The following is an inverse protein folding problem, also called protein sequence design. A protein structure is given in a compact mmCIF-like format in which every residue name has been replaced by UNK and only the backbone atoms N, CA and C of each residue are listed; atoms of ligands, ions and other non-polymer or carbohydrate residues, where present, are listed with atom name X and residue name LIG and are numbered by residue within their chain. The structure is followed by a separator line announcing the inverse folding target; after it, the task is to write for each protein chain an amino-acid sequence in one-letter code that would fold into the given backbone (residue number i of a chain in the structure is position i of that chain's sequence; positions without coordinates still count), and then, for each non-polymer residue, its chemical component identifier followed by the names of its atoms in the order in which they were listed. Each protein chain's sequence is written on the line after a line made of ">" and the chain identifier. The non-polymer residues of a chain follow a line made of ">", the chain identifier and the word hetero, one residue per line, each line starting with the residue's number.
data_IF_552063311767
#
_entry.id   IF_552063311767
#
_cell.length_a   1.000
_cell.length_b   1.000
_cell.length_c   1.000
_cell.angle_alpha   90.00
_cell.angle_beta   90.00
_cell.angle_gamma   90.00
#
_symmetry.space_group_name_H-M   'P 1'
#
loop_
_entity.id
_entity.type
_entity.pdbx_description
1 polymer ?
#
# COMPACT_ATOMS: atom_id res chain seq x y z
N UNK A 1 50.36 -32.63 7.42
CA UNK A 1 49.04 -33.21 8.18
C UNK A 1 48.43 -32.01 9.16
N UNK A 2 48.01 -30.68 8.81
CA UNK A 2 47.62 -29.95 9.40
C UNK A 2 45.89 -29.81 9.71
N UNK A 3 45.70 -29.98 11.08
CA UNK A 3 44.45 -29.84 11.13
C UNK A 3 43.70 -28.55 11.19
N UNK A 4 42.96 -28.87 10.01
CA UNK A 4 42.17 -27.04 9.77
C UNK A 4 41.44 -27.23 10.82
N UNK A 5 41.59 -26.43 11.89
CA UNK A 5 40.84 -25.46 13.00
C UNK A 5 39.47 -24.86 11.84
N UNK A 6 38.40 -25.32 12.03
CA UNK A 6 37.06 -24.43 11.75
C UNK A 6 36.50 -23.74 12.95
N UNK A 7 36.60 -22.61 12.04
CA UNK A 7 35.69 -21.37 13.59
C UNK A 7 34.68 -22.15 13.89
N UNK A 8 34.29 -22.14 15.52
CA UNK A 8 33.47 -22.24 15.84
C UNK A 8 32.28 -21.93 15.13
N UNK A 9 31.06 -23.12 15.23
CA UNK A 9 29.65 -22.25 15.03
C UNK A 9 28.93 -21.10 15.66
N UNK A 10 29.29 -19.95 15.21
CA UNK A 10 28.72 -18.45 15.46
C UNK A 10 27.30 -18.51 15.53
N UNK A 11 26.79 -19.25 16.39
CA UNK A 11 25.35 -19.55 16.84
C UNK A 11 24.52 -18.24 16.67
N UNK A 12 23.72 -17.91 15.51
CA UNK A 12 23.50 -16.17 15.63
C UNK A 12 22.40 -16.31 16.23
N UNK A 13 22.58 -16.04 17.53
CA UNK A 13 21.47 -15.09 18.76
C UNK A 13 21.30 -14.21 17.89
N UNK A 14 20.04 -13.88 17.47
CA UNK A 14 18.97 -13.14 17.14
C UNK A 14 19.04 -11.52 18.30
N UNK A 15 19.77 -10.60 18.18
CA UNK A 15 19.54 -9.79 19.17
C UNK A 15 18.28 -9.37 19.98
N UNK A 16 17.77 -10.00 21.12
CA UNK A 16 16.86 -9.64 21.86
C UNK A 16 16.07 -7.80 21.47
N UNK A 17 16.91 -6.89 20.84
CA UNK A 17 16.11 -5.87 20.53
C UNK A 17 15.62 -6.15 19.17
N UNK A 18 16.22 -6.70 18.20
CA UNK A 18 15.17 -6.58 16.99
C UNK A 18 13.55 -7.40 17.32
N UNK A 19 13.84 -8.46 18.02
CA UNK A 19 12.15 -8.64 18.06
C UNK A 19 11.50 -7.99 18.86
N UNK A 20 11.89 -7.33 19.52
CA UNK A 20 11.25 -6.30 20.73
C UNK A 20 10.79 -4.91 19.76
N UNK A 21 11.84 -4.57 19.33
CA UNK A 21 11.43 -3.36 17.66
C UNK A 21 10.29 -4.28 17.26
N UNK A 22 10.46 -4.89 16.15
CA UNK A 22 9.08 -5.42 15.40
C UNK A 22 7.93 -5.43 16.47
N UNK A 23 7.94 -6.22 17.60
CA UNK A 23 6.81 -6.40 18.63
C UNK A 23 6.15 -4.62 19.01
N UNK A 24 6.84 -3.96 19.07
CA UNK A 24 6.57 -2.51 19.16
C UNK A 24 6.05 -2.45 17.42
N UNK A 25 6.77 -2.00 16.70
CA UNK A 25 6.56 -1.66 15.06
C UNK A 25 5.01 -2.05 14.61
N UNK A 26 4.68 -4.03 14.98
CA UNK A 26 3.46 -3.80 14.83
C UNK A 26 2.51 -3.59 15.99
N UNK A 27 2.60 -3.63 16.93
CA UNK A 27 1.87 -2.53 18.41
C UNK A 27 1.07 -1.31 17.37
N UNK A 28 1.97 -0.70 17.44
CA UNK A 28 1.91 0.96 16.90
C UNK A 28 0.66 0.82 15.46
N UNK A 29 1.10 0.08 14.51
CA UNK A 29 0.54 -0.26 13.29
C UNK A 29 -1.23 -0.91 13.91
N UNK A 30 -1.12 -1.26 14.90
CA UNK A 30 -2.18 -2.09 15.25
C UNK A 30 -3.34 -0.61 16.28
N UNK A 31 -2.36 -0.09 16.85
CA UNK A 31 -3.03 1.13 17.36
C UNK A 31 -3.74 2.09 16.70
N UNK A 32 -2.61 2.59 15.38
CA UNK A 32 -3.14 3.08 14.17
C UNK A 32 -4.44 3.22 13.49
N UNK A 33 -4.85 1.30 13.30
CA UNK A 33 -5.66 1.23 12.53
C UNK A 33 -7.38 1.00 13.64
N UNK A 34 -6.77 0.96 14.88
CA UNK A 34 -7.84 1.33 15.73
C UNK A 34 -8.54 2.15 16.08
N UNK A 35 -7.47 3.76 15.54
CA UNK A 35 -7.60 4.82 16.12
C UNK A 35 -8.29 5.69 14.38
N UNK A 36 -7.97 5.07 13.44
CA UNK A 36 -8.35 5.39 12.10
C UNK A 36 -9.79 4.86 12.17
N UNK A 37 -10.36 2.89 13.11
CA UNK A 37 -11.67 2.85 12.76
C UNK A 37 -12.61 4.17 13.68
N UNK A 38 -11.95 5.01 14.79
CA UNK A 38 -12.82 5.76 15.47
C UNK A 38 -13.49 6.84 15.00
N UNK A 39 -12.35 7.57 13.68
CA UNK A 39 -12.75 8.17 12.80
C UNK A 39 -13.18 8.58 11.36
N UNK A 40 -14.03 7.12 11.17
CA UNK A 40 -14.52 6.81 9.81
C UNK A 40 -16.16 7.73 10.14
N UNK A 41 -15.94 8.47 9.22
CA UNK A 41 -17.50 9.12 8.97
C UNK A 41 -17.96 8.89 7.77
N UNK A 42 -19.42 8.22 8.56
CA UNK A 42 -20.57 7.37 7.39
C UNK A 42 -20.94 8.12 6.30
N UNK A 43 -20.80 9.49 6.22
CA UNK A 43 -21.35 10.49 5.44
C UNK A 43 -20.10 10.43 4.36
N UNK A 44 -19.04 10.88 4.70
CA UNK A 44 -18.00 10.71 4.00
C UNK A 44 -17.57 9.26 3.09
N UNK A 45 -17.67 8.19 3.60
CA UNK A 45 -17.53 6.91 2.84
C UNK A 45 -18.96 6.68 2.14
N UNK A 46 -19.93 7.17 2.40
CA UNK A 46 -21.30 7.26 1.76
C UNK A 46 -21.07 7.61 0.35
N UNK A 47 -20.37 8.74 0.19
CA UNK A 47 -20.41 9.95 -0.84
C UNK A 47 -19.11 9.11 -1.89
N UNK A 48 -18.43 8.56 -1.19
CA UNK A 48 -16.84 7.85 -2.33
C UNK A 48 -17.49 6.65 -2.46
N UNK A 49 -18.30 5.73 -1.85
CA UNK A 49 -18.92 4.88 -2.52
C UNK A 49 -19.92 5.10 -3.75
N UNK A 50 -20.44 6.25 -3.39
CA UNK A 50 -21.67 6.44 -5.08
C UNK A 50 -20.80 7.38 -5.64
N UNK A 51 -19.26 7.76 -5.41
CA UNK A 51 -18.71 8.39 -6.27
C UNK A 51 -18.43 6.81 -7.61
N UNK A 52 -17.43 6.14 -6.62
CA UNK A 52 -17.13 4.64 -7.43
C UNK A 52 -18.08 4.42 -7.92
N UNK A 53 -19.24 3.61 -7.65
CA UNK A 53 -20.03 2.88 -8.35
C UNK A 53 -20.97 3.46 -9.46
N UNK A 54 -20.85 4.75 -9.24
CA UNK A 54 -21.14 5.68 -10.24
C UNK A 54 -20.78 5.85 -12.04
N UNK A 55 -18.95 5.64 -11.59
CA UNK A 55 -18.20 5.99 -12.55
C UNK A 55 -18.78 5.21 -13.60
N UNK A 56 -18.28 5.65 -15.04
CA UNK A 56 -18.21 5.35 -15.99
C UNK A 56 -17.15 5.09 -16.91
N UNK A 57 -16.51 5.18 -16.27
CA UNK A 57 -14.39 4.75 -16.56
C UNK A 57 -14.22 4.15 -15.89
N UNK A 58 -12.97 4.82 -15.45
CA UNK A 58 -12.24 3.92 -14.25
C UNK A 58 -12.07 4.71 -13.36
N UNK A 59 -11.61 4.05 -12.32
CA UNK A 59 -11.01 5.02 -10.66
C UNK A 59 -9.51 4.71 -10.62
N UNK A 60 -8.84 5.77 -11.27
CA UNK A 60 -7.81 6.14 -11.31
C UNK A 60 -6.89 6.36 -10.03
N UNK A 61 -5.92 5.49 -9.90
CA UNK A 61 -5.07 5.89 -8.45
C UNK A 61 -3.67 7.13 -8.79
N UNK A 62 -3.44 7.47 -7.67
CA UNK A 62 -1.78 7.85 -8.44
C UNK A 62 -0.98 8.23 -7.03
N UNK A 63 -0.30 8.66 -7.07
CA UNK A 63 0.75 8.70 -5.67
C UNK A 63 2.54 8.27 -6.01
N UNK A 64 2.88 9.22 -5.61
CA UNK A 64 4.44 9.06 -5.21
C UNK A 64 5.23 7.94 -3.88
N UNK A 65 6.09 7.53 -4.24
CA UNK A 65 7.08 6.62 -3.14
C UNK A 65 5.65 5.72 -2.63
N UNK A 66 5.95 5.41 -1.28
CA UNK A 66 5.47 4.52 -0.18
C UNK A 66 3.50 4.65 -0.77
N UNK A 67 3.25 5.41 -0.67
CA UNK A 67 1.97 6.22 -1.18
C UNK A 67 1.62 5.57 -3.03
N UNK A 68 2.31 5.77 -3.82
CA UNK A 68 2.25 4.76 -5.11
C UNK A 68 2.07 3.57 -4.99
N UNK A 69 3.11 2.63 -4.51
CA UNK A 69 2.78 1.62 -3.96
C UNK A 69 2.01 0.68 -3.33
N UNK A 70 1.57 1.71 -2.50
CA UNK A 70 -0.37 1.39 -1.51
C UNK A 70 -1.32 1.70 -2.68
N UNK A 71 -1.19 2.70 -3.41
CA UNK A 71 -2.34 3.39 -4.56
C UNK A 71 -2.46 2.09 -6.25
N UNK A 72 -0.95 1.74 -6.45
CA UNK A 72 -0.88 0.22 -7.17
C UNK A 72 -1.39 -0.72 -6.83
N UNK A 73 -1.73 -1.04 -5.53
CA UNK A 73 -2.31 -2.40 -4.71
C UNK A 73 -3.59 -2.02 -5.12
N UNK A 74 -4.22 -1.17 -4.58
CA UNK A 74 -5.63 -0.94 -4.44
C UNK A 74 -6.26 -1.10 -5.91
N UNK A 75 -5.30 -0.52 -6.93
CA UNK A 75 -5.87 -0.59 -7.81
C UNK A 75 -6.16 -1.57 -8.68
N UNK A 76 -4.93 -2.56 -8.42
CA UNK A 76 -5.38 -3.98 -8.72
C UNK A 76 -6.04 -4.75 -7.87
N UNK A 77 -6.32 -4.27 -6.75
CA UNK A 77 -7.65 -4.71 -5.72
C UNK A 77 -8.58 -4.57 -6.40
N UNK A 78 -8.95 -3.06 -6.47
CA UNK A 78 -10.40 -2.58 -7.27
C UNK A 78 -10.75 -3.45 -8.82
N UNK A 79 -9.69 -3.59 -9.64
CA UNK A 79 -9.95 -4.19 -11.04
C UNK A 79 -9.96 -5.76 -10.99
N UNK A 80 -9.46 -6.24 -9.76
CA UNK A 80 -9.86 -7.74 -9.73
C UNK A 80 -11.06 -8.38 -9.10
N UNK A 81 -11.90 -6.67 -8.05
CA UNK A 81 -13.38 -6.88 -7.63
C UNK A 81 -14.11 -6.18 -8.49
N UNK A 82 -13.99 -6.38 -9.60
CA UNK A 82 -15.04 -5.66 -10.77
C UNK A 82 -14.83 -4.07 -10.81
N UNK A 83 -14.63 -3.59 -9.99
CA UNK A 83 -14.31 -2.24 -10.19
C UNK A 83 -13.03 -1.76 -11.73
N UNK A 84 -13.03 -1.25 -12.48
CA UNK A 84 -12.39 -0.88 -13.40
C UNK A 84 -10.99 0.58 -12.94
N UNK A 85 -9.76 -0.12 -13.20
CA UNK A 85 -9.02 0.62 -12.36
C UNK A 85 -7.46 0.65 -13.17
N UNK A 86 -6.76 1.35 -12.98
CA UNK A 86 -5.50 1.72 -13.23
C UNK A 86 -4.59 2.59 -12.59
N UNK A 87 -3.28 2.21 -12.25
CA UNK A 87 -2.38 3.83 -11.72
C UNK A 87 -1.40 4.24 -12.39
N UNK A 88 -1.77 5.58 -12.37
CA UNK A 88 -0.67 6.57 -12.85
C UNK A 88 0.45 7.13 -11.97
N UNK A 89 1.71 6.96 -12.40
CA UNK A 89 2.55 7.88 -11.50
C UNK A 89 2.85 8.93 -12.34
N UNK A 90 2.84 9.97 -10.88
CA UNK A 90 2.71 11.78 -11.19
C UNK A 90 3.68 12.29 -12.37
N UNK A 91 4.60 11.30 -11.76
CA UNK A 91 6.11 11.94 -12.57
C UNK A 91 5.99 11.19 -13.83
N UNK A 92 5.25 10.51 -14.68
CA UNK A 92 5.16 10.04 -15.90
C UNK A 92 3.58 10.58 -16.45
N UNK A 93 2.61 11.18 -15.57
CA UNK A 93 1.62 11.51 -16.21
C UNK A 93 1.79 13.10 -17.06
N UNK A 94 3.00 13.75 -17.08
CA UNK A 94 3.16 14.49 -18.00
C UNK A 94 3.45 14.27 -19.32
N UNK A 95 4.03 12.60 -19.50
CA UNK A 95 5.05 12.15 -20.80
C UNK A 95 4.05 11.65 -21.68
N UNK A 96 3.13 11.69 -21.07
CA UNK A 96 2.02 10.91 -22.17
C UNK A 96 0.60 10.21 -21.06
N UNK A 97 1.06 9.99 -19.91
CA UNK A 97 0.01 8.63 -19.25
C UNK A 97 -1.61 9.59 -19.29
N UNK A 98 -1.53 10.83 -19.09
CA UNK A 98 -2.85 11.95 -19.14
C UNK A 98 -3.63 11.51 -19.93
N UNK A 99 -2.83 11.12 -21.13
CA UNK A 99 -4.01 11.40 -22.28
C UNK A 99 -4.44 9.22 -22.35
N UNK A 100 -4.37 8.99 -21.17
CA UNK A 100 -5.51 7.51 -20.86
C UNK A 100 -6.53 7.85 -20.20
N UNK A 101 -6.41 9.28 -19.75
CA UNK A 101 -7.46 10.13 -18.52
C UNK A 101 -8.75 10.25 -19.31
N UNK A 102 -10.11 9.97 -19.35
CA UNK A 102 -11.22 10.71 -20.15
C UNK A 102 -12.10 11.03 -18.82
N UNK A 103 -12.99 12.28 -19.43
CA UNK A 103 -14.08 12.61 -18.54
C UNK A 103 -15.17 12.30 -17.84
N UNK A 104 -14.79 10.64 -18.31
CA UNK A 104 -15.99 9.09 -17.42
C UNK A 104 -15.32 9.03 -16.48
N UNK A 105 -13.61 9.44 -16.16
CA UNK A 105 -13.07 8.46 -14.70
C UNK A 105 -12.94 9.30 -13.64
N UNK A 106 -12.89 8.65 -12.71
CA UNK A 106 -12.88 9.50 -11.37
C UNK A 106 -11.51 9.50 -10.95
#
# INVERSE_FOLDING_TARGET
>A
MSERHLPDDQSSTIDPYLITSVRQTLAEQGAALQNLSKQLDSGQYQRVLNLIMNCKGHVILSGMGKSGHVGRKMSATLASTGTPSFFIHPAEAFHGDLGMITPYDL
#
